data_IF_597190179112
#
_entry.id   IF_597190179112
#
_cell.length_a   1.000
_cell.length_b   1.000
_cell.length_c   1.000
_cell.angle_alpha   90.00
_cell.angle_beta   90.00
_cell.angle_gamma   90.00
#
_symmetry.space_group_name_H-M   'P 1'
#
loop_
_entity.id
_entity.type
_entity.pdbx_description
1 polymer ?
#
# COMPACT_ATOMS: atom_id res chain seq x y z
N UNK A 1 12.74 -6.66 -22.33
CA UNK A 1 12.71 -8.22 -21.87
C UNK A 1 12.42 -8.00 -20.25
N UNK A 2 11.17 -8.82 -20.08
CA UNK A 2 10.56 -9.04 -18.77
C UNK A 2 11.69 -9.58 -17.66
N UNK A 3 11.41 -8.07 -16.99
CA UNK A 3 11.97 -8.28 -15.42
C UNK A 3 11.44 -8.43 -14.38
N UNK A 4 11.36 -10.19 -14.70
CA UNK A 4 10.27 -10.42 -13.46
C UNK A 4 10.99 -10.35 -12.35
N UNK A 5 10.71 -9.33 -11.51
CA UNK A 5 11.20 -8.80 -10.27
C UNK A 5 10.99 -9.86 -9.34
N UNK A 6 11.49 -10.78 -8.49
CA UNK A 6 10.74 -11.93 -6.94
C UNK A 6 9.48 -10.99 -6.69
N UNK A 7 8.69 -11.89 -6.71
CA UNK A 7 7.06 -11.52 -5.31
C UNK A 7 7.12 -12.24 -4.49
N UNK A 8 6.69 -11.62 -3.10
CA UNK A 8 6.52 -12.53 -2.12
C UNK A 8 5.00 -12.17 -1.66
N UNK A 9 4.42 -13.02 -1.04
CA UNK A 9 3.21 -13.18 -0.41
C UNK A 9 3.09 -13.23 1.31
N UNK A 10 2.59 -11.86 1.54
CA UNK A 10 2.39 -11.77 2.85
C UNK A 10 0.81 -11.48 3.43
N UNK A 11 0.43 -12.50 4.38
CA UNK A 11 -0.77 -12.31 5.36
C UNK A 11 -0.64 -11.41 6.10
N UNK A 12 -1.80 -10.08 6.29
CA UNK A 12 -1.68 -8.95 6.80
C UNK A 12 -3.11 -9.14 7.40
N UNK A 13 -3.57 -8.73 8.87
CA UNK A 13 -4.23 -8.31 9.17
C UNK A 13 -4.67 -7.00 9.21
N UNK A 14 -6.16 -6.50 9.42
CA UNK A 14 -6.63 -5.04 9.11
C UNK A 14 -5.64 -3.78 9.95
N UNK A 15 -4.69 -3.90 11.20
CA UNK A 15 -4.38 -3.47 11.43
C UNK A 15 -2.95 -2.92 11.38
N UNK A 16 -2.39 -4.57 10.21
CA UNK A 16 -1.06 -3.96 9.53
C UNK A 16 -1.14 -3.27 8.40
N UNK A 17 -2.55 -3.61 8.20
CA UNK A 17 -2.12 -2.94 6.47
C UNK A 17 -2.87 -1.26 7.12
N UNK A 18 -3.40 -1.05 7.85
CA UNK A 18 -3.25 0.65 8.56
C UNK A 18 -2.18 1.03 8.40
N UNK A 19 -1.55 0.47 9.43
CA UNK A 19 -0.30 0.84 9.92
C UNK A 19 0.25 1.45 8.73
N UNK A 20 0.85 0.16 7.40
CA UNK A 20 1.56 0.50 6.28
C UNK A 20 0.62 1.52 5.69
N UNK A 21 -0.56 1.80 5.49
CA UNK A 21 -1.33 3.15 4.77
C UNK A 21 -0.54 3.89 4.90
N UNK A 22 -0.88 4.11 6.43
CA UNK A 22 -0.54 5.58 7.12
C UNK A 22 1.11 5.71 7.20
N UNK A 23 2.21 5.01 7.25
CA UNK A 23 3.77 4.96 6.83
C UNK A 23 3.99 5.71 5.61
N UNK A 24 3.09 4.86 4.34
CA UNK A 24 3.15 5.13 3.26
C UNK A 24 2.82 6.93 2.91
N UNK A 25 2.01 6.83 3.32
CA UNK A 25 1.41 8.53 3.77
C UNK A 25 2.09 9.55 4.05
N UNK A 26 2.53 9.08 5.43
CA UNK A 26 3.73 10.12 5.91
C UNK A 26 4.68 10.19 4.98
N UNK A 27 5.06 9.21 4.30
CA UNK A 27 6.69 9.50 3.72
C UNK A 27 6.15 10.42 2.37
N UNK A 28 5.37 9.80 1.51
CA UNK A 28 4.49 11.02 0.61
C UNK A 28 4.26 12.42 1.17
N UNK A 29 4.15 12.80 1.84
CA UNK A 29 3.55 14.20 2.36
C UNK A 29 5.20 15.09 2.92
N UNK A 30 6.04 14.38 3.47
CA UNK A 30 7.51 14.84 4.08
C UNK A 30 8.39 14.22 2.89
N UNK A 31 8.44 13.89 1.97
CA UNK A 31 9.42 13.28 1.06
C UNK A 31 8.96 14.02 -0.19
N UNK A 32 9.40 14.41 -1.27
CA UNK A 32 9.25 15.13 -2.64
C UNK A 32 9.37 14.40 -3.94
N UNK A 33 10.26 13.18 -2.89
CA UNK A 33 11.10 11.59 -4.17
C UNK A 33 12.55 12.39 -3.98
N UNK A 34 13.10 10.69 -4.83
CA UNK A 34 14.06 10.62 -5.24
C UNK A 34 14.77 11.06 -6.43
N UNK A 35 16.12 10.73 -6.93
CA UNK A 35 16.46 10.86 -8.33
C UNK A 35 15.90 10.22 -9.57
N UNK A 36 15.32 8.80 -9.08
CA UNK A 36 13.92 8.39 -9.35
C UNK A 36 12.71 8.45 -9.73
N UNK A 37 12.01 8.76 -10.66
CA UNK A 37 10.36 9.14 -10.41
C UNK A 37 9.55 7.97 -10.42
N UNK A 38 10.27 6.92 -10.48
CA UNK A 38 9.62 5.51 -10.41
C UNK A 38 9.33 5.01 -9.01
N UNK A 39 9.95 5.40 -8.17
CA UNK A 39 9.72 5.78 -6.70
C UNK A 39 8.82 5.79 -5.84
N UNK A 40 8.65 7.17 -6.32
CA UNK A 40 7.25 7.97 -6.23
C UNK A 40 5.96 7.47 -7.04
N UNK A 41 6.05 7.17 -8.33
CA UNK A 41 5.04 6.05 -8.52
C UNK A 41 4.51 4.95 -7.85
N UNK A 42 5.90 4.40 -7.41
CA UNK A 42 5.62 2.95 -7.01
C UNK A 42 4.96 3.33 -5.32
N UNK A 43 5.16 4.33 -4.61
CA UNK A 43 4.84 4.94 -3.46
C UNK A 43 3.25 4.87 -3.76
N UNK A 44 3.02 5.77 -4.37
CA UNK A 44 1.89 6.26 -5.03
C UNK A 44 0.77 4.90 -5.23
N UNK A 45 1.27 4.14 -6.04
CA UNK A 45 1.00 2.51 -6.35
C UNK A 45 0.47 1.99 -4.97
N UNK A 46 1.38 1.78 -3.95
CA UNK A 46 1.78 1.30 -2.94
C UNK A 46 0.36 1.86 -1.47
N UNK A 47 0.23 2.99 -1.81
CA UNK A 47 -0.62 3.91 -1.22
C UNK A 47 -2.12 3.61 -1.58
N UNK A 48 -2.37 3.11 -3.01
CA UNK A 48 -3.87 3.10 -3.54
C UNK A 48 -3.68 1.76 -3.42
N UNK A 49 -3.28 0.45 -2.87
CA UNK A 49 -3.32 -1.08 -2.90
C UNK A 49 -3.43 -0.88 -1.97
N UNK A 50 -3.00 -0.78 -0.77
CA UNK A 50 -3.17 -0.80 0.97
C UNK A 50 -4.84 -0.34 1.39
N UNK A 51 -5.18 0.96 0.57
CA UNK A 51 -6.51 1.78 0.97
C UNK A 51 -7.08 1.10 0.06
N UNK A 52 -7.39 0.37 -0.80
CA UNK A 52 -7.81 -0.52 -1.53
C UNK A 52 -8.22 -2.05 -0.42
N UNK A 53 -7.56 -2.05 0.44
CA UNK A 53 -7.10 -3.56 0.84
C UNK A 53 -8.29 -3.19 2.11
N UNK A 54 -7.90 -1.94 3.00
CA UNK A 54 -8.84 -1.20 3.54
C UNK A 54 -9.97 -1.59 3.46
N UNK A 55 -10.36 -1.08 2.87
CA UNK A 55 -12.25 -0.98 2.11
C UNK A 55 -12.53 -2.35 2.16
N UNK A 56 -11.66 -2.99 1.44
CA UNK A 56 -12.07 -4.83 1.23
C UNK A 56 -12.71 -5.05 2.94
N UNK A 57 -11.39 -4.87 3.61
CA UNK A 57 -11.67 -5.21 5.01
C UNK A 57 -12.35 -4.66 5.91
N UNK A 58 -13.20 -3.62 5.38
CA UNK A 58 -14.59 -2.78 6.56
C UNK A 58 -15.79 -3.33 5.72
N UNK A 59 -15.68 -3.68 4.50
CA UNK A 59 -16.88 -4.27 3.96
C UNK A 59 -17.31 -5.55 4.61
N UNK A 60 -16.09 -6.67 4.32
CA UNK A 60 -16.34 -8.08 5.00
C UNK A 60 -16.74 -7.70 6.73
N UNK A 61 -16.08 -7.07 7.19
CA UNK A 61 -16.83 -6.57 8.19
C UNK A 61 -17.91 -6.31 8.51
N UNK A 62 -18.64 -5.58 7.98
CA UNK A 62 -20.50 -4.82 7.79
C UNK A 62 -21.10 -6.17 6.89
N UNK A 63 -20.98 -7.51 6.25
CA UNK A 63 -21.06 -8.40 5.75
C UNK A 63 -21.63 -9.05 6.81
N UNK A 64 -20.92 -9.16 7.84
CA UNK A 64 -20.94 -10.23 8.85
C UNK A 64 -21.94 -10.08 9.97
N UNK A 65 -22.63 -8.59 10.02
CA UNK A 65 -23.49 -7.99 11.08
C UNK A 65 -24.74 -8.21 10.50
#
# INVERSE_FOLDING_TARGET
MTDSRPTLHFELDVDAIRLLHRSVRFHLEKWPGGPDPQEQEDLHRLQTLLYAALLECSFEQDGER
#
